data_IF_603943601297
#
_entry.id   IF_603943601297
#
_cell.length_a   1.000
_cell.length_b   1.000
_cell.length_c   1.000
_cell.angle_alpha   90.00
_cell.angle_beta   90.00
_cell.angle_gamma   90.00
#
_symmetry.space_group_name_H-M   'P 1'
#
loop_
_entity.id
_entity.type
_entity.pdbx_description
1 polymer ?
#
# COMPACT_ATOMS: atom_id res chain seq x y z
N UNK A 1 0.62 8.86 9.20
CA UNK A 1 -0.27 7.59 8.31
C UNK A 1 -0.71 8.05 6.98
N UNK A 2 -0.55 7.97 5.59
CA UNK A 2 -1.58 7.78 4.56
C UNK A 2 -3.44 7.30 5.30
N UNK A 3 -4.28 7.87 4.91
CA UNK A 3 -5.47 7.53 5.42
C UNK A 3 -6.09 7.65 3.99
N UNK A 4 -6.25 8.19 2.99
CA UNK A 4 -6.70 8.14 1.92
C UNK A 4 -8.08 8.82 1.94
N UNK A 5 -7.75 9.97 2.90
CA UNK A 5 -9.16 10.91 3.00
C UNK A 5 -8.44 12.14 3.17
N UNK A 6 -7.82 12.38 4.62
CA UNK A 6 -7.41 14.03 5.05
C UNK A 6 -6.00 14.41 4.75
N UNK A 7 -5.13 13.27 4.56
CA UNK A 7 -3.65 13.27 3.75
C UNK A 7 -3.55 13.56 2.28
N UNK A 8 -2.27 14.40 2.42
CA UNK A 8 -1.88 15.56 0.66
C UNK A 8 -1.57 14.13 0.21
N UNK A 9 -1.57 13.85 -0.77
CA UNK A 9 -0.78 12.50 -1.41
C UNK A 9 0.96 12.70 -1.02
N UNK A 10 1.04 14.10 -1.78
CA UNK A 10 1.96 14.57 -1.85
C UNK A 10 3.40 14.58 -0.99
N UNK A 11 2.57 15.38 0.28
CA UNK A 11 3.43 15.35 2.05
C UNK A 11 3.50 14.00 2.48
N UNK A 12 2.40 13.18 2.06
CA UNK A 12 3.07 11.85 2.49
C UNK A 12 3.68 11.18 2.09
N UNK A 13 4.13 11.24 0.60
CA UNK A 13 4.85 10.86 -0.68
C UNK A 13 6.05 10.85 0.26
N UNK A 14 7.04 12.22 0.29
CA UNK A 14 7.80 12.98 0.85
C UNK A 14 7.91 12.40 2.10
N UNK A 15 6.94 11.99 3.27
CA UNK A 15 7.54 11.82 3.99
C UNK A 15 7.69 10.10 4.55
N UNK A 16 7.22 9.28 3.17
CA UNK A 16 7.71 8.24 2.90
C UNK A 16 8.95 7.57 2.44
N UNK A 17 9.57 8.65 1.67
CA UNK A 17 10.94 8.24 1.02
C UNK A 17 11.55 9.08 1.91
N UNK A 18 11.14 9.67 2.99
CA UNK A 18 12.27 10.10 4.28
C UNK A 18 12.51 8.42 5.15
N UNK A 19 10.99 7.99 5.16
CA UNK A 19 11.57 6.63 5.84
C UNK A 19 12.04 5.78 5.33
N UNK A 20 11.76 5.50 4.16
CA UNK A 20 12.64 4.65 3.21
C UNK A 20 14.29 4.53 3.23
N UNK A 21 14.87 6.13 3.04
CA UNK A 21 16.08 6.45 3.58
C UNK A 21 16.45 6.13 4.88
N UNK A 22 15.95 6.35 5.97
CA UNK A 22 16.06 6.55 7.12
C UNK A 22 16.75 4.86 7.38
N UNK A 23 15.56 3.89 6.90
CA UNK A 23 15.70 2.39 7.11
C UNK A 23 16.16 1.61 6.32
N UNK A 24 17.37 2.23 5.30
CA UNK A 24 17.31 1.53 4.04
C UNK A 24 17.21 0.78 3.16
N UNK A 25 15.72 1.01 3.02
CA UNK A 25 14.80 0.12 2.19
C UNK A 25 15.23 0.57 0.80
N UNK A 26 16.24 0.44 0.23
CA UNK A 26 16.79 0.89 -1.39
C UNK A 26 16.33 -0.04 -2.34
N UNK A 27 15.86 -1.22 -2.19
CA UNK A 27 15.03 -1.66 -3.66
C UNK A 27 13.51 -1.40 -3.40
N UNK A 28 13.13 -1.61 -4.36
CA UNK A 28 11.40 -1.52 -4.76
C UNK A 28 10.29 -2.40 -4.36
N UNK A 29 10.87 -3.50 -4.16
CA UNK A 29 10.41 -4.37 -3.43
C UNK A 29 10.70 -4.30 -1.79
N UNK A 30 11.85 -3.89 -1.23
CA UNK A 30 11.40 -3.47 0.12
C UNK A 30 11.20 -2.32 0.44
N UNK A 31 10.60 -1.40 -0.42
CA UNK A 31 9.54 -0.07 -0.30
C UNK A 31 8.37 -0.40 -0.02
N UNK A 32 8.00 -1.78 -1.41
CA UNK A 32 6.33 -2.07 -1.26
C UNK A 32 5.88 -2.89 -0.37
N UNK A 33 6.57 -3.48 0.31
CA UNK A 33 6.51 -4.41 1.20
C UNK A 33 6.33 -3.61 2.70
N UNK A 34 7.31 -2.56 2.53
CA UNK A 34 6.97 -1.94 3.97
C UNK A 34 5.99 -0.57 3.79
N UNK A 35 5.51 -0.34 2.67
CA UNK A 35 5.12 0.68 2.45
C UNK A 35 3.47 0.56 3.21
N UNK A 36 3.11 -0.77 3.72
CA UNK A 36 1.59 -1.11 4.62
C UNK A 36 2.09 -0.98 5.69
N UNK A 37 3.19 -0.33 6.50
CA UNK A 37 3.30 -0.05 7.58
C UNK A 37 2.88 1.78 7.60
N UNK A 38 2.77 2.12 6.62
CA UNK A 38 2.48 3.83 6.86
C UNK A 38 0.84 3.93 6.08
N UNK A 39 0.15 3.04 5.93
CA UNK A 39 -1.14 3.07 5.73
C UNK A 39 -1.77 2.56 6.57
N UNK A 40 -3.42 3.37 6.66
CA UNK A 40 -4.42 3.45 7.88
C UNK A 40 -5.33 3.45 7.00
N UNK A 41 -6.39 3.04 7.87
CA UNK A 41 -8.07 3.42 7.62
C UNK A 41 -8.35 2.79 6.08
N UNK A 42 -8.96 3.40 5.35
CA UNK A 42 -9.29 2.94 4.29
C UNK A 42 -7.88 2.25 2.96
N UNK A 43 -6.52 3.78 2.92
CA UNK A 43 -5.73 2.85 2.31
C UNK A 43 -5.53 1.55 2.77
N UNK A 44 -5.23 1.16 3.68
CA UNK A 44 -4.75 0.31 4.53
C UNK A 44 -5.45 -1.29 3.86
N UNK A 45 -6.69 -0.85 3.87
CA UNK A 45 -7.94 -1.65 3.77
C UNK A 45 -7.54 -2.17 1.84
N UNK A 46 -7.00 -1.01 0.91
CA UNK A 46 -7.20 -1.62 -0.10
C UNK A 46 -5.47 -2.06 -0.49
N UNK A 47 -4.60 -1.61 0.26
CA UNK A 47 -3.76 -2.09 -0.46
C UNK A 47 -2.88 -3.49 -0.36
N UNK A 48 -3.40 -4.56 0.00
CA UNK A 48 -3.67 -5.82 0.05
C UNK A 48 -4.61 -6.87 -0.62
N UNK A 49 -6.19 -6.37 -0.58
CA UNK A 49 -7.04 -7.31 -0.71
C UNK A 49 -7.13 -7.71 -2.29
N UNK A 50 -7.27 -8.74 -2.46
CA UNK A 50 -7.17 -9.35 -3.96
C UNK A 50 -8.72 -8.67 -4.50
N UNK A 51 -9.80 -8.07 -3.33
CA UNK A 51 -10.74 -7.44 -4.19
C UNK A 51 -10.64 -5.90 -4.84
N UNK A 52 -9.21 -5.22 -3.74
CA UNK A 52 -9.17 -3.94 -4.21
C UNK A 52 -8.18 -4.13 -5.92
N UNK A 53 -7.75 -5.41 -6.26
CA UNK A 53 -7.19 -5.72 -7.09
C UNK A 53 -8.24 -5.72 -8.31
N UNK A 54 -8.89 -6.98 -8.01
CA UNK A 54 -9.86 -6.99 -8.89
C UNK A 54 -10.61 -5.38 -9.49
N UNK A 55 -11.09 -4.69 -8.57
CA UNK A 55 -11.95 -3.92 -9.16
C UNK A 55 -10.98 -2.51 -10.10
N UNK A 56 -9.97 -2.52 -9.66
CA UNK A 56 -8.82 -1.60 -10.41
C UNK A 56 -8.38 -2.35 -11.37
N UNK A 57 -8.18 -3.65 -11.60
CA UNK A 57 -7.93 -4.39 -13.17
C UNK A 57 -9.24 -4.19 -13.95
N UNK A 58 -10.37 -4.18 -13.53
CA UNK A 58 -11.43 -4.37 -13.89
C UNK A 58 -12.04 -2.63 -14.67
N UNK A 59 -11.49 -1.71 -13.75
CA UNK A 59 -11.36 -0.28 -14.26
C UNK A 59 -10.57 -0.24 -15.57
N UNK A 60 -9.28 -0.22 -14.87
CA UNK A 60 -8.29 -0.05 -16.45
C UNK A 60 -8.81 -0.94 -17.46
N UNK A 61 -9.47 -2.39 -18.00
CA UNK A 61 -9.65 -3.11 -18.85
C UNK A 61 -10.78 -2.28 -19.03
N UNK A 62 -12.01 -1.75 -18.59
CA UNK A 62 -12.55 -0.91 -19.32
C UNK A 62 -12.32 0.38 -19.71
N UNK A 63 -11.21 1.39 -19.28
CA UNK A 63 -10.88 1.91 -20.13
C UNK A 63 -9.92 1.74 -21.34
N UNK A 64 -9.32 0.61 -21.19
CA UNK A 64 -8.56 0.68 -22.34
C UNK A 64 -9.66 -0.09 -23.56
N UNK A 65 -10.68 -0.98 -23.09
CA UNK A 65 -11.38 -1.72 -24.40
C UNK A 65 -12.79 -1.47 -23.22
N UNK A 66 -13.95 -0.67 -23.70
CA UNK A 66 -15.06 -0.83 -23.10
C UNK A 66 -15.94 -1.54 -23.90
N UNK A 67 -15.99 -2.13 -25.40
CA UNK A 67 -16.39 -3.62 -26.08
C UNK A 67 -16.34 -4.60 -25.29
N UNK A 68 -14.72 -5.03 -24.75
CA UNK A 68 -14.44 -5.82 -24.10
C UNK A 68 -15.33 -6.90 -23.86
N UNK A 69 -15.73 -7.97 -24.54
CA UNK A 69 -16.71 -8.84 -23.59
C UNK A 69 -16.04 -9.52 -22.47
N UNK A 70 -17.07 -10.09 -21.70
CA UNK A 70 -16.67 -10.49 -20.05
C UNK A 70 -16.24 -11.82 -20.35
N UNK A 71 -16.36 -12.48 -21.28
CA UNK A 71 -15.41 -13.67 -21.11
C UNK A 71 -14.54 -13.79 -21.02
N UNK A 72 -13.80 -12.33 -21.54
CA UNK A 72 -12.07 -12.49 -21.62
C UNK A 72 -11.68 -11.45 -20.75
N UNK A 73 -12.23 -10.80 -19.47
CA UNK A 73 -12.29 -9.92 -18.82
C UNK A 73 -11.84 -10.91 -17.72
N UNK A 74 -12.54 -11.68 -17.14
CA UNK A 74 -12.74 -12.82 -16.23
C UNK A 74 -11.16 -13.28 -16.22
N UNK A 75 -10.52 -14.36 -17.50
CA UNK A 75 -8.84 -14.87 -17.44
C UNK A 75 -8.11 -13.32 -17.26
N UNK A 76 -8.17 -12.47 -17.83
CA UNK A 76 -7.47 -11.47 -17.68
C UNK A 76 -6.95 -10.84 -16.36
N UNK A 77 -8.24 -10.78 -15.64
CA UNK A 77 -7.86 -10.18 -14.31
C UNK A 77 -7.13 -11.78 -13.22
N UNK A 78 -7.24 -13.24 -13.31
CA UNK A 78 -7.11 -14.02 -12.80
C UNK A 78 -5.53 -14.01 -13.29
N UNK A 79 -5.44 -13.68 -14.85
CA UNK A 79 -3.90 -13.95 -15.07
C UNK A 79 -2.68 -13.19 -14.07
N UNK A 80 -3.68 -11.81 -13.51
CA UNK A 80 -2.65 -11.41 -12.43
C UNK A 80 -2.71 -11.56 -11.55
N UNK A 81 -3.43 -12.39 -10.72
CA UNK A 81 -3.43 -12.66 -9.68
C UNK A 81 -2.65 -13.50 -8.94
N UNK A 82 -1.96 -13.45 -7.71
CA UNK A 82 -0.54 -14.51 -7.62
C UNK A 82 -1.16 -15.86 -7.57
N UNK A 83 -0.20 -16.74 -8.00
CA UNK A 83 -0.77 -18.27 -8.20
C UNK A 83 -1.03 -19.07 -7.24
N UNK A 84 -0.61 -18.92 -5.97
CA UNK A 84 -1.67 -19.90 -4.85
C UNK A 84 -3.52 -19.21 -4.75
N UNK A 85 -3.53 -18.09 -5.14
CA UNK A 85 -5.29 -17.31 -5.51
C UNK A 85 -5.81 -17.95 -7.21
N UNK A 86 -4.75 -18.14 -7.73
CA UNK A 86 -5.03 -18.18 -9.10
C UNK A 86 -5.81 -19.85 -9.31
N UNK A 87 -4.76 -21.03 -8.46
CA UNK A 87 -5.28 -22.27 -8.00
C UNK A 87 -6.78 -22.37 -7.50
N UNK A 88 -6.64 -21.42 -6.30
CA UNK A 88 -8.28 -21.65 -5.61
C UNK A 88 -9.33 -21.00 -6.66
N UNK A 89 -9.16 -20.23 -7.36
CA UNK A 89 -10.18 -18.98 -8.38
C UNK A 89 -10.84 -20.49 -9.10
N UNK A 90 -9.52 -20.97 -10.28
CA UNK A 90 -9.35 -21.50 -11.34
C UNK A 90 -10.35 -23.10 -11.03
N UNK A 91 -9.95 -23.74 -9.98
CA UNK A 91 -10.88 -24.73 -9.09
C UNK A 91 -12.52 -24.24 -8.91
N UNK A 92 -12.67 -23.46 -8.64
CA UNK A 92 -14.19 -22.57 -8.79
C UNK A 92 -15.01 -22.35 -10.19
N UNK A 93 -13.74 -22.10 -11.12
CA UNK A 93 -14.01 -22.36 -12.76
C UNK A 93 -15.04 -21.12 -13.10
N UNK A 94 -14.77 -19.76 -12.89
CA UNK A 94 -15.90 -18.34 -12.78
C UNK A 94 -15.79 -18.48 -14.09
N UNK A 95 -16.97 -18.22 -14.57
CA UNK A 95 -17.79 -17.71 -16.20
C UNK A 95 -17.89 -16.31 -16.39
N UNK A 96 -18.45 -15.85 -15.15
CA UNK A 96 -18.73 -14.35 -15.25
C UNK A 96 -18.34 -13.67 -14.22
N UNK A 97 -18.39 -12.15 -14.80
CA UNK A 97 -16.98 -11.36 -13.54
C UNK A 97 -18.18 -11.43 -11.47
N UNK A 98 -19.74 -11.89 -12.12
CA UNK A 98 -20.16 -12.01 -10.51
C UNK A 98 -19.48 -13.27 -10.02
N UNK A 99 -19.25 -14.29 -10.49
CA UNK A 99 -19.16 -15.45 -9.98
C UNK A 99 -17.41 -15.11 -10.04
N UNK A 100 -16.60 -14.66 -10.66
CA UNK A 100 -15.08 -14.06 -10.16
C UNK A 100 -15.25 -13.59 -8.57
N UNK A 101 -16.00 -12.34 -8.70
CA UNK A 101 -15.99 -11.09 -7.81
C UNK A 101 -16.48 -12.23 -6.15
N UNK A 102 -17.47 -13.41 -6.27
CA UNK A 102 -18.01 -13.85 -5.29
C UNK A 102 -16.96 -14.70 -5.06
N UNK A 103 -16.36 -15.40 -5.77
CA UNK A 103 -15.08 -16.36 -5.24
C UNK A 103 -14.02 -15.74 -4.85
N UNK A 104 -13.43 -14.52 -5.10
CA UNK A 104 -12.56 -13.59 -4.21
C UNK A 104 -13.51 -12.90 -2.87
N UNK A 105 -14.41 -12.82 -2.83
CA UNK A 105 -14.81 -12.28 -1.28
C UNK A 105 -14.92 -13.82 -0.97
N UNK A 106 -15.02 -14.87 -0.73
CA UNK A 106 -15.32 -16.32 0.15
C UNK A 106 -14.04 -16.83 0.37
N UNK A 107 -13.19 -16.72 -0.50
CA UNK A 107 -11.50 -16.43 -0.25
C UNK A 107 -11.28 -15.90 0.60
N UNK A 108 -11.29 -14.66 0.91
CA UNK A 108 -10.98 -13.66 1.37
C UNK A 108 -11.77 -14.02 3.03
N UNK A 109 -12.69 -13.91 3.13
CA UNK A 109 -13.43 -14.77 4.66
C UNK A 109 -12.97 -15.84 4.81
N UNK A 110 -12.82 -16.49 4.28
CA UNK A 110 -12.11 -18.41 4.51
C UNK A 110 -10.62 -17.92 5.05
N UNK A 111 -9.86 -16.78 4.40
CA UNK A 111 -8.69 -16.35 5.19
C UNK A 111 -8.70 -15.53 6.60
N UNK A 112 -9.60 -15.04 6.95
CA UNK A 112 -9.89 -14.36 8.00
C UNK A 112 -9.91 -14.98 9.05
N UNK A 113 -10.73 -16.06 8.80
CA UNK A 113 -11.27 -17.26 9.77
C UNK A 113 -9.98 -18.05 10.23
N UNK A 114 -9.04 -18.48 8.84
CA UNK A 114 -7.52 -18.92 9.49
C UNK A 114 -7.00 -18.20 10.54
N UNK A 115 -6.77 -16.95 10.50
CA UNK A 115 -5.81 -16.20 11.19
C UNK A 115 -6.72 -15.81 12.36
N UNK A 116 -8.18 -16.04 12.81
CA UNK A 116 -8.26 -15.68 14.36
C UNK A 116 -8.53 -17.23 15.00
N UNK A 117 -7.82 -18.44 14.00
CA UNK A 117 -8.56 -19.26 14.94
C UNK A 117 -7.04 -19.33 16.29
N UNK A 118 -7.48 -19.07 17.85
CA UNK A 118 -6.65 -18.73 18.75
C UNK A 118 -5.62 -20.34 18.56
N UNK A 119 -4.43 -19.74 18.91
CA UNK A 119 -3.23 -20.41 19.03
C UNK A 119 -3.53 -21.72 20.37
N UNK A 120 -3.80 -23.05 20.30
CA UNK A 120 -4.47 -23.95 20.99
C UNK A 120 -3.17 -23.62 22.20
N UNK A 121 -3.38 -23.72 23.46
CA UNK A 121 -2.30 -23.38 24.76
C UNK A 121 -1.55 -24.55 24.39
N UNK A 122 -1.43 -25.74 24.35
CA UNK A 122 -0.96 -26.78 24.16
C UNK A 122 0.37 -26.32 23.24
N UNK A 123 0.53 -25.36 22.98
CA UNK A 123 2.22 -24.87 21.97
C UNK A 123 2.95 -23.94 23.03
N UNK A 124 2.17 -23.38 24.41
CA UNK A 124 2.33 -22.25 25.11
C UNK A 124 4.01 -22.85 26.14
N UNK A 125 3.96 -24.43 26.53
CA UNK A 125 4.08 -24.58 27.36
C UNK A 125 6.02 -25.23 27.55
N UNK A 126 6.67 -25.05 26.02
CA UNK A 126 7.56 -25.50 25.43
C UNK A 126 8.61 -24.21 25.51
N UNK A 127 8.28 -23.03 25.23
CA UNK A 127 9.34 -21.74 25.32
C UNK A 127 9.42 -21.22 26.21
N UNK A 128 8.77 -21.57 27.87
CA UNK A 128 9.17 -20.92 28.73
C UNK A 128 10.16 -21.30 29.30
N UNK A 129 11.21 -21.89 29.10
CA UNK A 129 12.91 -22.17 29.27
C UNK A 129 13.75 -21.98 28.66
N UNK A 130 13.59 -21.04 27.95
CA UNK A 130 14.66 -19.76 26.67
C UNK A 130 14.39 -18.44 26.76
N UNK A 131 13.46 -17.65 27.49
CA UNK A 131 13.37 -16.60 27.60
C UNK A 131 14.02 -15.74 28.78
N UNK A 132 15.29 -16.40 29.62
CA UNK A 132 15.56 -15.67 30.29
C UNK A 132 17.39 -14.94 29.91
N UNK A 133 17.63 -15.03 28.59
CA UNK A 133 18.75 -14.40 28.33
C UNK A 133 18.77 -13.16 27.02
N UNK A 134 17.63 -12.43 27.02
CA UNK A 134 17.93 -11.44 26.30
C UNK A 134 17.77 -10.15 27.12
N UNK A 135 18.98 -9.23 27.20
CA UNK A 135 19.08 -8.03 28.01
C UNK A 135 17.92 -6.59 27.37
N UNK A 136 17.61 -6.00 27.95
CA UNK A 136 16.70 -5.14 27.83
C UNK A 136 17.57 -3.56 26.71
N UNK A 137 16.31 -4.07 25.66
CA UNK A 137 16.72 -2.81 24.66
C UNK A 137 16.68 -1.62 25.35
N UNK A 138 17.86 -0.81 25.28
CA UNK A 138 18.17 0.44 25.68
C UNK A 138 16.53 1.34 24.83
N UNK A 139 16.14 1.86 25.86
CA UNK A 139 15.42 3.04 25.61
C UNK A 139 15.72 3.97 24.48
N UNK A 140 15.30 4.35 23.24
CA UNK A 140 15.13 5.08 22.15
C UNK A 140 14.29 6.24 22.69
N UNK A 141 15.10 7.39 22.78
CA UNK A 141 14.72 8.69 23.04
C UNK A 141 15.45 9.30 21.84
N UNK A 142 14.22 9.85 20.81
CA UNK A 142 14.73 10.48 19.35
C UNK A 142 15.86 11.95 19.93
N UNK A 143 16.85 11.58 19.89
CA UNK A 143 17.49 12.84 19.88
C UNK A 143 17.38 14.07 18.80
N UNK A 144 16.66 15.03 19.14
CA UNK A 144 16.03 16.31 18.83
C UNK A 144 17.49 16.51 18.10
N UNK A 145 18.24 16.54 17.28
CA UNK A 145 19.26 17.47 16.47
C UNK A 145 18.27 18.65 15.81
N UNK A 146 18.93 20.01 16.84
CA UNK A 146 18.18 21.57 15.96
C UNK A 146 18.55 21.43 14.81
N UNK A 147 17.77 21.38 13.66
CA UNK A 147 18.30 21.63 12.43
C UNK A 147 18.57 23.33 12.54
N UNK A 148 19.91 23.84 12.40
CA UNK A 148 20.53 24.88 12.15
C UNK A 148 19.57 25.52 10.53
N UNK A 149 17.89 26.02 10.66
CA UNK A 149 17.73 26.59 8.99
C UNK A 149 18.95 27.85 8.89
N UNK A 150 19.46 27.67 7.71
CA UNK A 150 20.20 28.67 6.92
C UNK A 150 19.14 29.59 6.74
N UNK A 151 18.95 30.64 7.38
CA UNK A 151 18.00 31.95 6.42
C UNK A 151 19.14 32.69 5.58
N UNK A 152 18.98 32.00 3.90
CA UNK A 152 19.60 32.66 3.22
C UNK A 152 18.46 33.96 2.66
N UNK A 153 19.36 35.46 2.94
CA UNK A 153 18.97 36.26 2.82
C UNK A 153 19.10 36.69 1.28
N UNK A 154 17.87 36.39 0.76
CA UNK A 154 18.03 37.04 -0.84
C UNK A 154 17.50 38.36 -1.05
N UNK A 155 18.65 39.17 -1.24
CA UNK A 155 18.73 40.15 -2.34
C UNK A 155 18.83 40.45 -3.47
N UNK A 156 17.72 40.65 -4.07
CA UNK A 156 18.20 41.67 -5.78
C UNK A 156 16.69 41.99 -5.48
N UNK A 157 16.45 43.36 -5.58
CA UNK A 157 15.90 44.00 -6.48
C UNK A 157 16.35 44.45 -7.78
N UNK A 158 15.54 43.83 -8.52
CA UNK A 158 15.24 44.31 -9.98
C UNK A 158 14.20 44.78 -10.69
N UNK A 159 13.73 46.04 -10.75
CA UNK A 159 12.46 46.38 -10.91
C UNK A 159 13.30 46.19 -12.84
N UNK A 160 12.20 45.86 -13.67
CA UNK A 160 11.51 46.12 -15.14
C UNK A 160 10.30 46.39 -15.04
N UNK A 161 9.49 47.60 -15.28
CA UNK A 161 8.88 48.69 -16.75
C UNK A 161 8.15 47.47 -17.07
N UNK A 162 6.96 48.21 -16.96
CA UNK A 162 5.94 48.40 -17.57
C UNK A 162 5.87 48.97 -19.18
N UNK A 163 5.89 47.71 -20.19
CA UNK A 163 6.07 48.67 -21.47
C UNK A 163 4.47 48.09 -21.79
N UNK A 164 3.34 49.09 -21.63
CA UNK A 164 1.98 49.37 -22.18
C UNK A 164 2.53 49.65 -23.58
N UNK A 165 1.53 48.52 -24.41
CA UNK A 165 1.34 48.75 -25.85
C UNK A 165 -0.01 48.07 -26.40
N UNK A 166 -0.84 49.23 -26.19
CA UNK A 166 -2.66 49.50 -26.83
C UNK A 166 -1.46 49.32 -28.28
N UNK A 167 -2.42 48.47 -29.21
CA UNK A 167 -2.84 48.84 -30.68
C UNK A 167 -3.70 48.01 -31.76
N UNK A 168 -4.97 47.96 -31.34
CA UNK A 168 -5.77 47.72 -33.05
C UNK A 168 -6.56 46.65 -32.68
#
# INVERSE_FOLDING_TARGET
MFDGESSSPESWFTFYEYACNENCWCSDEDKVKNMRLFLSGIAKSWSGSALSYFYEKRRLLQLADSSLPETSVVPLIIYGLSPDFQKQIQMRGPKAVGELLQGMRDLYLQGQETQRQPMTPAARNTEATQAEERRPLASWRPTATPVHFLTAQGGSDHGEELDDVTKN
#
